data_IF_866620059423
#
_entry.id   IF_866620059423
#
_cell.length_a   1.000
_cell.length_b   1.000
_cell.length_c   1.000
_cell.angle_alpha   90.00
_cell.angle_beta   90.00
_cell.angle_gamma   90.00
#
_symmetry.space_group_name_H-M   'P 1'
#
loop_
_entity.id
_entity.type
_entity.pdbx_description
1 polymer ?
#
# COMPACT_ATOMS: atom_id res chain seq x y z
N UNK A 1 -1.86 20.97 -0.76
CA UNK A 1 -1.87 20.02 -1.23
C UNK A 1 -3.82 19.48 -0.52
N UNK A 2 -3.17 19.28 0.78
CA UNK A 2 -4.95 18.62 1.72
C UNK A 2 -5.80 19.78 1.49
N UNK A 3 -5.85 21.34 1.28
CA UNK A 3 -6.76 22.27 0.68
C UNK A 3 -7.15 22.05 -0.85
N UNK A 4 -6.28 20.95 -1.50
CA UNK A 4 -6.81 21.55 -2.81
C UNK A 4 -6.72 22.28 -3.90
N UNK A 5 -5.41 23.43 -3.22
CA UNK A 5 -4.92 24.74 -3.64
C UNK A 5 -3.34 24.78 -4.28
N UNK A 6 -2.90 23.82 -4.50
CA UNK A 6 -1.37 23.83 -5.20
C UNK A 6 -1.17 24.24 -6.07
N UNK A 7 -0.58 25.56 -6.23
CA UNK A 7 0.23 26.45 -6.80
C UNK A 7 0.73 26.18 -8.83
N UNK A 8 1.63 24.77 -8.19
CA UNK A 8 2.06 24.01 -9.18
C UNK A 8 1.09 23.21 -10.25
N UNK A 9 0.02 23.12 -10.20
CA UNK A 9 -0.97 21.80 -10.32
C UNK A 9 -0.92 20.73 -9.85
N UNK A 10 0.03 20.36 -9.56
CA UNK A 10 0.46 18.57 -9.21
C UNK A 10 -0.74 18.65 -7.57
N UNK A 11 -1.10 18.82 -6.93
CA UNK A 11 -1.58 18.37 -5.82
C UNK A 11 -3.18 19.38 -6.10
N UNK A 12 -3.37 19.32 -6.82
CA UNK A 12 -5.27 20.14 -7.14
C UNK A 12 -5.75 19.41 -8.03
N UNK A 13 -7.45 19.47 -7.98
CA UNK A 13 -8.40 18.97 -8.93
C UNK A 13 -8.93 20.49 -9.65
N UNK A 14 -7.94 21.46 -9.21
CA UNK A 14 -8.65 22.71 -9.94
C UNK A 14 -8.44 22.85 -11.51
N UNK A 15 -8.74 22.19 -12.88
CA UNK A 15 -8.63 22.52 -14.02
C UNK A 15 -7.94 23.54 -14.69
N UNK A 16 -8.27 24.90 -13.78
CA UNK A 16 -7.66 26.18 -14.26
C UNK A 16 -6.21 26.06 -14.21
N UNK A 17 -5.52 25.77 -12.55
CA UNK A 17 -4.19 25.55 -12.06
C UNK A 17 -3.63 24.86 -12.98
N UNK A 18 -4.43 23.25 -12.91
CA UNK A 18 -3.91 22.27 -13.67
C UNK A 18 -3.43 22.98 -15.05
N UNK A 19 -4.15 23.48 -15.81
CA UNK A 19 -3.93 24.00 -16.87
C UNK A 19 -2.79 24.74 -17.55
N UNK A 20 -2.89 25.68 -16.30
CA UNK A 20 -1.94 26.91 -16.35
C UNK A 20 -1.03 26.35 -16.00
N UNK A 21 -0.63 25.16 -14.65
CA UNK A 21 0.84 25.45 -13.98
C UNK A 21 0.98 24.49 -14.16
N UNK A 22 0.55 22.77 -14.70
CA UNK A 22 0.96 21.59 -14.62
C UNK A 22 1.85 21.71 -15.82
N UNK A 23 3.03 21.20 -15.82
CA UNK A 23 4.07 21.32 -16.65
C UNK A 23 4.59 19.59 -16.91
N UNK A 24 3.99 18.68 -16.09
CA UNK A 24 4.41 17.56 -15.91
C UNK A 24 3.92 16.50 -17.34
N UNK A 25 4.84 15.94 -17.74
CA UNK A 25 5.03 14.63 -18.60
C UNK A 25 5.73 13.47 -18.43
N UNK A 26 5.31 12.35 -18.91
CA UNK A 26 5.54 11.00 -18.49
C UNK A 26 7.04 10.79 -18.91
N UNK A 27 7.54 11.43 -20.20
CA UNK A 27 8.98 11.45 -20.53
C UNK A 27 9.86 12.26 -19.70
N UNK A 28 9.13 13.08 -19.26
CA UNK A 28 9.99 13.81 -18.37
C UNK A 28 10.45 13.04 -16.68
N UNK A 29 9.79 12.03 -16.12
CA UNK A 29 9.44 11.19 -15.71
C UNK A 29 10.57 9.62 -15.79
N UNK A 30 10.34 9.52 -16.86
CA UNK A 30 11.28 7.90 -17.40
C UNK A 30 12.45 8.68 -18.10
N UNK A 31 12.95 9.82 -18.14
CA UNK A 31 14.21 10.77 -18.70
C UNK A 31 14.76 10.56 -17.45
N UNK A 32 14.29 10.84 -16.29
CA UNK A 32 14.69 10.75 -14.92
C UNK A 32 15.06 9.64 -14.59
N UNK A 33 14.51 8.89 -14.77
CA UNK A 33 15.40 7.07 -14.58
C UNK A 33 16.03 6.95 -14.93
N UNK A 34 15.84 7.10 -16.32
CA UNK A 34 17.03 6.84 -17.10
C UNK A 34 18.85 6.82 -17.08
N UNK A 35 18.05 8.57 -16.91
CA UNK A 35 19.90 9.48 -15.78
C UNK A 35 20.29 8.58 -14.78
N UNK A 36 19.12 8.55 -13.96
CA UNK A 36 20.35 7.99 -12.78
C UNK A 36 20.57 6.55 -12.82
N UNK A 37 19.82 5.79 -13.97
CA UNK A 37 20.61 3.93 -14.13
C UNK A 37 21.97 4.74 -15.19
N UNK A 38 21.85 5.59 -15.63
CA UNK A 38 23.35 5.73 -16.41
C UNK A 38 24.41 6.33 -15.31
N UNK A 39 23.84 6.85 -14.33
CA UNK A 39 25.07 7.67 -13.32
C UNK A 39 25.47 6.58 -11.97
N UNK A 40 24.69 6.20 -12.31
CA UNK A 40 24.94 4.26 -11.02
C UNK A 40 25.59 4.00 -12.18
N UNK A 41 25.43 3.53 -13.18
CA UNK A 41 26.64 2.57 -14.10
C UNK A 41 27.82 3.16 -14.53
N UNK A 42 27.90 4.63 -14.66
CA UNK A 42 29.25 5.18 -14.94
C UNK A 42 30.16 4.80 -13.00
N UNK A 43 28.93 5.12 -12.16
CA UNK A 43 30.00 4.75 -11.04
C UNK A 43 30.12 3.38 -10.73
N UNK A 44 29.34 2.80 -10.77
CA UNK A 44 29.81 0.75 -11.19
C UNK A 44 31.13 0.92 -11.85
N UNK A 45 30.96 1.33 -12.91
CA UNK A 45 32.54 1.44 -14.13
C UNK A 45 33.17 2.06 -13.25
N UNK A 46 33.65 3.20 -12.68
CA UNK A 46 34.14 3.78 -11.92
C UNK A 46 35.35 2.92 -11.12
N UNK A 47 34.04 2.11 -10.32
CA UNK A 47 34.66 1.14 -9.00
C UNK A 47 35.10 -0.05 -9.41
N UNK A 48 34.85 -0.30 -10.96
CA UNK A 48 35.28 -1.63 -11.23
C UNK A 48 34.35 -2.76 -11.20
N UNK A 49 33.14 -2.94 -10.92
CA UNK A 49 31.97 -3.73 -11.35
C UNK A 49 30.98 -3.67 -12.16
N UNK A 50 30.00 -4.69 -12.53
CA UNK A 50 29.61 -5.27 -13.28
C UNK A 50 27.68 -4.56 -13.25
N UNK A 51 27.57 -4.72 -12.10
CA UNK A 51 26.54 -4.79 -11.59
C UNK A 51 26.04 -4.33 -10.20
N UNK A 52 24.91 -3.59 -9.79
CA UNK A 52 24.62 -3.41 -8.80
C UNK A 52 24.63 -4.65 -7.74
N UNK A 53 24.50 -6.20 -7.82
CA UNK A 53 23.98 -6.96 -7.03
C UNK A 53 25.64 -7.27 -6.56
N UNK A 54 26.33 -6.94 -7.50
CA UNK A 54 28.00 -7.12 -6.98
C UNK A 54 28.46 -5.94 -5.83
N UNK A 55 27.76 -5.42 -5.51
CA UNK A 55 28.28 -4.00 -4.51
C UNK A 55 27.29 -4.09 -3.22
N UNK A 56 25.83 -5.07 -3.24
CA UNK A 56 25.24 -5.11 -2.44
C UNK A 56 26.00 -5.34 -0.93
N UNK A 57 25.77 -4.58 0.05
CA UNK A 57 26.66 -4.86 1.76
C UNK A 57 27.99 -4.74 1.37
N UNK A 58 28.39 -3.99 0.73
CA UNK A 58 30.52 -3.82 0.79
C UNK A 58 30.07 -2.71 1.44
N UNK A 59 29.77 -2.11 2.40
CA UNK A 59 30.30 -1.23 3.24
C UNK A 59 31.40 -0.14 2.95
N UNK A 60 32.35 -1.09 3.04
CA UNK A 60 33.67 -1.24 2.35
C UNK A 60 34.15 -0.47 1.66
N UNK A 61 33.10 0.20 0.41
CA UNK A 61 33.49 0.84 -0.86
C UNK A 61 32.98 2.99 -0.37
N UNK A 62 32.51 2.20 0.85
CA UNK A 62 32.11 3.82 1.53
C UNK A 62 33.07 4.34 2.54
N UNK A 63 33.62 5.46 2.38
CA UNK A 63 34.11 6.14 3.57
C UNK A 63 33.53 7.95 4.08
N UNK A 64 33.94 8.18 4.98
CA UNK A 64 33.11 9.55 5.51
C UNK A 64 34.05 10.57 5.49
N UNK A 65 33.77 11.26 4.87
CA UNK A 65 34.00 12.72 4.52
C UNK A 65 35.17 13.42 4.77
N UNK A 66 36.10 13.28 5.19
CA UNK A 66 37.61 14.41 5.75
C UNK A 66 36.41 15.65 6.08
N UNK A 67 35.84 15.97 5.54
CA UNK A 67 35.44 17.55 6.06
C UNK A 67 34.49 17.65 7.48
N UNK A 68 33.67 16.25 7.25
CA UNK A 68 32.86 16.30 8.22
C UNK A 68 33.29 15.34 9.28
N UNK A 69 34.61 14.39 9.61
CA UNK A 69 34.59 13.40 9.67
C UNK A 69 34.45 13.90 11.65
N UNK A 70 35.14 14.49 12.43
CA UNK A 70 34.89 14.67 13.35
C UNK A 70 33.12 14.68 14.26
N UNK A 71 32.16 15.21 13.35
CA UNK A 71 31.13 15.19 13.57
C UNK A 71 29.85 13.78 13.30
N UNK A 72 30.56 13.38 12.25
CA UNK A 72 30.27 12.12 11.65
C UNK A 72 30.76 10.50 12.90
N UNK A 73 31.49 10.99 13.36
CA UNK A 73 32.23 10.09 14.43
C UNK A 73 31.65 10.33 15.67
N UNK A 74 31.12 11.72 16.16
CA UNK A 74 30.11 11.74 17.13
C UNK A 74 28.74 11.93 16.68
N UNK A 75 28.44 11.28 15.78
CA UNK A 75 27.08 10.94 15.76
C UNK A 75 26.82 9.56 15.47
N UNK A 76 28.07 8.49 15.45
CA UNK A 76 28.35 7.31 15.29
C UNK A 76 28.26 6.33 13.90
N UNK A 77 28.26 7.66 13.06
CA UNK A 77 28.23 6.96 11.36
C UNK A 77 29.38 5.89 11.03
N UNK A 78 30.36 5.88 11.80
CA UNK A 78 30.98 4.87 11.62
C UNK A 78 31.12 3.28 11.85
N UNK A 79 29.44 3.53 12.58
CA UNK A 79 28.82 2.06 12.81
C UNK A 79 28.46 1.76 11.47
N UNK A 80 27.79 2.46 10.51
CA UNK A 80 26.65 2.37 9.19
C UNK A 80 27.79 1.86 8.13
N UNK A 81 28.85 1.86 8.28
CA UNK A 81 30.02 1.42 7.56
C UNK A 81 30.55 -0.11 8.06
N UNK A 82 30.19 -1.05 9.40
CA UNK A 82 30.21 -1.90 9.32
C UNK A 82 29.90 -3.34 8.40
N UNK A 83 31.22 -3.77 7.98
CA UNK A 83 30.81 -4.71 6.87
C UNK A 83 30.38 -5.83 7.55
N UNK A 84 28.78 -6.33 6.79
CA UNK A 84 28.40 -7.86 7.94
C UNK A 84 28.78 -8.48 6.56
N UNK A 85 29.41 -10.05 6.87
CA UNK A 85 29.97 -10.97 6.15
C UNK A 85 28.80 -11.96 6.34
N UNK A 86 27.99 -12.20 5.36
CA UNK A 86 27.25 -13.35 5.51
C UNK A 86 27.70 -14.37 5.08
N UNK A 87 27.63 -15.87 5.31
CA UNK A 87 28.44 -17.14 4.93
C UNK A 87 27.65 -16.96 3.95
N UNK A 88 28.31 -17.71 2.76
CA UNK A 88 27.54 -17.90 1.22
C UNK A 88 26.84 -18.27 0.79
N UNK A 89 25.77 -19.04 1.62
CA UNK A 89 25.17 -19.67 1.97
C UNK A 89 23.71 -18.63 1.56
N UNK A 90 24.07 -17.41 2.26
CA UNK A 90 22.84 -16.60 2.98
C UNK A 90 22.96 -15.45 1.68
N UNK A 91 24.13 -15.38 0.60
CA UNK A 91 24.22 -14.35 -0.25
C UNK A 91 23.46 -14.73 -1.39
N UNK A 92 21.85 -14.18 -1.44
CA UNK A 92 20.78 -14.75 -2.37
C UNK A 92 20.79 -13.26 -2.54
N UNK A 93 21.66 -12.91 -3.87
CA UNK A 93 22.09 -10.98 -4.03
C UNK A 93 20.74 -10.71 -5.42
N UNK A 94 20.60 -12.11 -6.04
CA UNK A 94 19.02 -11.94 -6.74
C UNK A 94 17.68 -12.29 -6.51
N UNK A 95 17.25 -11.43 -7.28
CA UNK A 95 15.92 -11.46 -7.03
C UNK A 95 15.46 -12.56 -7.38
N UNK A 96 14.59 -13.82 -6.72
CA UNK A 96 14.01 -14.71 -7.25
C UNK A 96 12.58 -14.78 -7.83
N UNK A 97 12.53 -15.34 -8.52
CA UNK A 97 11.00 -15.51 -9.49
C UNK A 97 10.14 -15.80 -8.00
N UNK A 98 9.21 -15.17 -8.15
CA UNK A 98 8.06 -15.40 -7.14
C UNK A 98 8.43 -14.88 -5.22
N UNK A 99 9.58 -14.14 -4.87
CA UNK A 99 10.04 -13.52 -3.61
C UNK A 99 8.95 -13.02 -2.86
N UNK A 100 7.97 -12.38 -3.38
CA UNK A 100 7.11 -11.38 -3.06
C UNK A 100 5.58 -12.14 -2.71
N UNK A 101 5.59 -13.01 -2.52
CA UNK A 101 4.36 -13.29 -1.47
C UNK A 101 3.78 -12.37 -1.18
N UNK A 102 2.35 -12.04 -1.98
CA UNK A 102 1.75 -11.05 -1.09
C UNK A 102 1.50 -11.29 0.98
N UNK A 103 2.25 -10.65 1.37
CA UNK A 103 2.04 -10.42 3.14
C UNK A 103 0.55 -10.56 3.71
N UNK A 104 -0.72 -10.16 1.72
CA UNK A 104 -2.12 -9.86 2.17
C UNK A 104 -2.64 -11.09 2.38
N UNK A 105 -3.31 -11.47 3.41
CA UNK A 105 -4.26 -13.03 3.28
C UNK A 105 -5.72 -12.23 2.45
N UNK A 106 -5.54 -12.66 1.45
CA UNK A 106 -6.92 -12.20 0.13
C UNK A 106 -8.27 -13.13 0.30
N UNK A 107 -7.59 -14.41 1.07
CA UNK A 107 -8.45 -15.63 1.53
C UNK A 107 -9.75 -15.26 1.62
N UNK A 108 -9.91 -14.31 2.77
CA UNK A 108 -11.22 -14.12 2.99
C UNK A 108 -12.32 -12.87 2.22
N UNK A 109 -11.58 -12.41 1.60
CA UNK A 109 -12.04 -11.25 0.33
C UNK A 109 -12.53 -12.18 -1.19
N UNK A 110 -12.03 -13.04 -1.43
CA UNK A 110 -11.98 -13.97 -2.27
C UNK A 110 -13.24 -14.37 -1.95
N UNK A 111 -13.60 -15.20 -0.37
CA UNK A 111 -14.66 -16.37 0.32
C UNK A 111 -15.74 -15.35 0.15
N UNK A 112 -15.66 -13.86 0.09
CA UNK A 112 -16.31 -13.32 0.70
C UNK A 112 -17.53 -12.95 -0.81
N UNK A 113 -16.70 -12.10 -1.57
CA UNK A 113 -16.98 -11.85 -2.81
C UNK A 113 -17.80 -13.26 -3.85
N UNK A 114 -17.35 -14.30 -3.57
CA UNK A 114 -17.97 -15.46 -4.17
C UNK A 114 -19.00 -15.45 -3.68
N UNK A 115 -19.35 -15.90 -2.28
CA UNK A 115 -20.19 -15.76 -1.73
C UNK A 115 -21.85 -14.84 -2.02
N UNK A 116 -21.14 -13.86 -2.15
CA UNK A 116 -22.26 -12.60 -2.21
C UNK A 116 -22.28 -11.76 -3.60
N UNK A 117 -21.74 -12.15 -5.10
CA UNK A 117 -21.60 -11.67 -6.30
C UNK A 117 -22.83 -11.85 -6.64
N UNK A 118 -23.75 -12.87 -6.49
CA UNK A 118 -25.07 -13.20 -6.79
C UNK A 118 -26.00 -12.15 -6.52
N UNK A 119 -26.13 -12.18 -5.40
CA UNK A 119 -26.93 -11.08 -4.05
C UNK A 119 -27.03 -9.31 -4.68
N UNK A 120 -25.16 -9.10 -5.04
CA UNK A 120 -24.69 -8.10 -5.52
C UNK A 120 -25.30 -7.88 -6.83
N UNK A 121 -25.80 -8.72 -7.87
CA UNK A 121 -25.83 -8.79 -9.35
C UNK A 121 -27.45 -7.78 -9.38
N UNK A 122 -28.41 -8.93 -8.83
CA UNK A 122 -29.78 -8.85 -8.69
C UNK A 122 -30.30 -7.73 -7.35
N UNK A 123 -29.00 -6.93 -6.86
CA UNK A 123 -29.23 -5.64 -6.27
C UNK A 123 -30.24 -6.43 -5.09
N UNK A 124 -29.65 -7.62 -4.60
CA UNK A 124 -30.67 -7.83 -3.24
C UNK A 124 -29.83 -8.35 -2.20
N UNK A 125 -30.31 -7.83 -1.28
CA UNK A 125 -29.60 -7.96 0.16
C UNK A 125 -29.28 -9.14 1.21
N UNK A 126 -29.31 -9.18 2.11
CA UNK A 126 -28.99 -10.47 2.96
C UNK A 126 -27.91 -10.40 4.00
N UNK A 127 -27.45 -10.99 5.05
CA UNK A 127 -27.02 -11.33 6.08
C UNK A 127 -25.63 -12.36 5.81
N UNK A 128 -24.75 -12.31 6.15
CA UNK A 128 -23.20 -13.05 6.10
C UNK A 128 -22.75 -13.00 7.08
N UNK A 129 -21.80 -14.01 7.54
CA UNK A 129 -21.27 -14.18 8.84
C UNK A 129 -19.83 -14.59 8.85
N UNK A 130 -18.74 -13.94 9.05
CA UNK A 130 -17.40 -14.59 8.82
C UNK A 130 -16.52 -14.25 9.96
N UNK A 131 -15.32 -15.22 10.10
CA UNK A 131 -14.52 -14.91 10.81
C UNK A 131 -13.40 -13.88 9.73
N UNK A 132 -12.90 -13.44 11.06
CA UNK A 132 -11.70 -12.37 10.67
C UNK A 132 -10.63 -12.27 11.69
N UNK A 133 -9.07 -12.55 11.15
CA UNK A 133 -7.70 -11.93 11.64
C UNK A 133 -7.25 -10.84 11.45
N UNK A 134 -6.32 -10.62 11.79
CA UNK A 134 -5.60 -9.31 11.24
C UNK A 134 -4.86 -9.55 10.37
N UNK A 135 -4.62 -10.43 9.89
CA UNK A 135 -3.92 -10.41 8.41
C UNK A 135 -4.80 -10.15 7.57
N UNK A 136 -5.91 -10.35 7.31
CA UNK A 136 -7.19 -10.20 6.44
C UNK A 136 -7.22 -8.43 6.71
N UNK A 137 -6.87 -7.80 5.83
CA UNK A 137 -6.35 -6.04 4.97
C UNK A 137 -7.74 -5.74 4.19
N UNK A 138 -8.22 -4.31 4.38
CA UNK A 138 -8.84 -3.98 3.80
C UNK A 138 -10.25 -4.98 3.25
N UNK A 139 -11.04 -5.47 4.09
CA UNK A 139 -12.53 -5.93 4.04
C UNK A 139 -12.98 -5.09 4.11
N UNK A 140 -14.05 -5.44 2.54
CA UNK A 140 -15.46 -4.17 2.58
C UNK A 140 -14.92 -3.75 0.95
N UNK A 141 -13.86 -3.41 0.86
CA UNK A 141 -13.31 -2.78 -0.33
C UNK A 141 -13.59 -3.66 -1.66
N UNK A 142 -13.24 -4.69 -1.62
CA UNK A 142 -13.28 -4.90 -2.59
C UNK A 142 -15.00 -5.56 -2.94
N UNK A 143 -15.72 -6.06 -2.26
CA UNK A 143 -17.50 -6.03 -2.27
C UNK A 143 -18.02 -4.06 -2.22
N UNK A 144 -17.62 -3.10 -1.96
CA UNK A 144 -17.58 -2.42 -2.29
C UNK A 144 -17.23 -1.63 -3.78
N UNK A 145 -16.26 -2.18 -4.39
CA UNK A 145 -15.93 -2.07 -5.98
C UNK A 145 -16.84 -2.72 -6.59
N UNK A 146 -17.27 -3.90 -6.22
CA UNK A 146 -18.90 -4.75 -6.70
C UNK A 146 -19.54 -3.98 -6.78
N UNK A 147 -20.01 -3.51 -5.93
CA UNK A 147 -21.36 -2.71 -5.54
C UNK A 147 -21.75 -1.75 -6.51
N UNK A 148 -20.02 -0.54 -6.73
CA UNK A 148 -19.93 0.30 -7.26
C UNK A 148 -20.35 0.10 -8.78
N UNK A 149 -19.49 -0.75 -9.21
CA UNK A 149 -19.19 -1.38 -10.73
C UNK A 149 -21.16 -1.73 -11.23
N UNK A 150 -21.75 -3.01 -10.47
CA UNK A 150 -22.64 -3.24 -10.62
C UNK A 150 -24.13 -2.15 -10.12
N UNK A 151 -23.86 -1.12 -9.60
CA UNK A 151 -25.33 -0.25 -9.19
C UNK A 151 -24.51 1.25 -9.12
N UNK A 152 -23.69 1.78 -9.95
CA UNK A 152 -22.70 3.04 -9.52
C UNK A 152 -22.59 3.77 -8.70
N UNK A 153 -23.44 4.99 -7.81
CA UNK A 153 -23.59 5.91 -6.89
C UNK A 153 -24.85 5.75 -6.03
N UNK A 154 -25.59 4.85 -6.71
CA UNK A 154 -26.63 4.29 -5.91
C UNK A 154 -26.56 3.39 -5.20
N UNK A 155 -25.67 2.52 -4.93
CA UNK A 155 -25.68 1.60 -4.42
C UNK A 155 -26.66 0.12 -4.29
N UNK A 156 -26.33 -0.29 -3.41
CA UNK A 156 -27.05 -1.49 -2.88
C UNK A 156 -28.39 -0.82 -2.58
N UNK A 157 -29.48 -1.69 -3.39
CA UNK A 157 -30.99 -1.08 -3.36
C UNK A 157 -31.56 -2.03 -2.08
N UNK A 158 -31.31 -3.45 -1.92
CA UNK A 158 -31.56 -3.81 -0.67
C UNK A 158 -30.46 -4.03 0.48
N UNK A 159 -30.48 -3.94 1.61
CA UNK A 159 -29.14 -3.54 2.14
C UNK A 159 -28.51 -4.95 2.32
N UNK A 160 -27.20 -5.18 1.89
CA UNK A 160 -26.22 -6.18 2.66
C UNK A 160 -25.16 -5.84 3.92
N UNK A 161 -25.68 -6.95 4.74
CA UNK A 161 -25.05 -7.20 6.21
C UNK A 161 -23.61 -7.87 6.00
N UNK A 162 -22.54 -8.06 6.47
CA UNK A 162 -21.62 -8.70 6.54
C UNK A 162 -21.42 -8.83 7.95
N UNK A 163 -21.32 -9.88 8.66
CA UNK A 163 -20.83 -9.91 10.27
C UNK A 163 -19.59 -10.52 10.55
N UNK A 164 -18.63 -9.80 10.94
CA UNK A 164 -17.57 -10.57 11.47
C UNK A 164 -17.33 -10.87 12.85
N UNK A 165 -16.62 -11.96 13.24
CA UNK A 165 -15.95 -11.92 14.64
C UNK A 165 -14.54 -12.38 14.66
N UNK A 166 -13.99 -11.59 15.21
CA UNK A 166 -12.31 -11.69 15.44
C UNK A 166 -11.63 -9.94 15.56
N UNK A 167 -10.27 -10.42 15.01
CA UNK A 167 -9.94 -8.70 14.90
C UNK A 167 -9.32 -8.78 13.14
N UNK A 168 -10.23 -7.37 12.72
CA UNK A 168 -9.82 -7.01 11.78
C UNK A 168 -8.57 -6.47 11.70
N UNK A 169 -7.83 -6.58 10.26
CA UNK A 169 -6.70 -5.94 9.67
C UNK A 169 -6.77 -4.17 9.94
N UNK A 170 -6.10 -3.81 9.14
CA UNK A 170 -5.78 -2.69 8.76
C UNK A 170 -6.58 -1.71 7.62
N UNK A 171 -7.69 -1.09 7.63
CA UNK A 171 -8.18 -0.45 6.40
C UNK A 171 -9.63 -1.33 6.46
N UNK A 172 -10.32 -1.75 7.72
CA UNK A 172 -11.35 -2.46 7.65
C UNK A 172 -13.12 -1.45 7.08
N UNK A 173 -13.78 -2.12 6.25
CA UNK A 173 -14.55 -1.13 5.76
C UNK A 173 -14.12 0.49 5.09
N UNK A 174 -12.74 0.41 4.70
CA UNK A 174 -12.56 1.37 3.58
C UNK A 174 -13.25 1.66 2.52
N UNK A 175 -13.69 2.82 2.08
CA UNK A 175 -14.28 2.82 0.57
C UNK A 175 -15.64 2.41 0.83
N UNK A 176 -16.54 1.97 2.10
CA UNK A 176 -17.27 1.02 2.15
C UNK A 176 -18.91 1.83 1.26
N UNK A 177 -19.26 1.27 0.36
CA UNK A 177 -20.16 1.84 -0.46
C UNK A 177 -22.06 1.06 0.06
N UNK A 178 -22.36 2.57 -0.63
CA UNK A 178 -23.96 3.15 0.11
C UNK A 178 -24.62 1.13 -0.30
N UNK A 179 -25.46 1.34 0.82
CA UNK A 179 -26.17 -0.08 1.14
C UNK A 179 -25.24 -1.66 1.77
N UNK A 180 -24.14 -1.49 2.17
CA UNK A 180 -22.84 -2.54 2.64
C UNK A 180 -23.14 -1.93 4.12
N UNK A 181 -23.40 -2.42 4.73
CA UNK A 181 -23.76 -2.77 6.77
C UNK A 181 -22.24 -3.67 7.33
N UNK A 182 -21.37 -3.17 7.67
CA UNK A 182 -20.04 -3.71 8.08
C UNK A 182 -20.42 -4.09 9.52
N UNK A 183 -20.46 -4.90 10.05
CA UNK A 183 -20.74 -5.43 11.60
C UNK A 183 -19.20 -6.04 12.43
N UNK A 184 -18.28 -5.80 13.01
CA UNK A 184 -17.53 -6.28 13.07
C UNK A 184 -17.62 -6.66 14.99
N UNK A 185 -17.65 -7.95 15.50
CA UNK A 185 -17.54 -7.99 16.71
C UNK A 185 -16.26 -8.51 17.35
N UNK A 186 -15.19 -7.45 18.21
CA UNK A 186 -13.58 -7.51 17.95
C UNK A 186 -13.23 -6.51 18.02
N UNK A 187 -11.98 -6.49 17.48
CA UNK A 187 -11.24 -5.14 17.66
C UNK A 187 -10.40 -5.10 16.07
N UNK A 188 -10.33 -3.87 15.40
CA UNK A 188 -9.66 -3.26 14.08
C UNK A 188 -8.55 -2.81 14.47
N UNK A 189 -7.31 -2.81 13.45
CA UNK A 189 -6.67 -2.11 13.37
C UNK A 189 -6.87 -0.43 12.44
N UNK A 190 -5.69 0.36 12.34
CA UNK A 190 -6.03 1.47 11.89
C UNK A 190 -7.07 1.80 10.54
N UNK A 191 -7.32 2.61 10.53
CA UNK A 191 -8.12 3.56 9.05
C UNK A 191 -9.53 2.83 8.97
N UNK A 192 -10.40 2.08 10.23
CA UNK A 192 -11.41 1.69 9.92
C UNK A 192 -12.33 2.80 9.31
N UNK A 193 -12.95 2.57 8.16
CA UNK A 193 -14.02 3.13 7.40
C UNK A 193 -13.20 3.86 6.74
N UNK A 194 -12.12 4.42 6.36
CA UNK A 194 -11.49 5.72 5.32
C UNK A 194 -11.99 5.38 4.37
N UNK A 195 -12.82 6.47 3.54
CA UNK A 195 -13.08 7.29 2.71
C UNK A 195 -14.56 6.43 2.33
N UNK A 196 -15.60 5.96 3.45
CA UNK A 196 -16.89 5.76 3.57
C UNK A 196 -18.10 6.73 3.23
N UNK A 197 -18.47 6.22 2.23
CA UNK A 197 -19.71 6.95 1.59
C UNK A 197 -20.98 6.34 1.75
N UNK A 198 -22.14 7.07 2.65
CA UNK A 198 -23.51 6.67 3.12
C UNK A 198 -23.45 5.27 3.38
N UNK A 199 -22.95 4.78 3.98
CA UNK A 199 -22.63 3.71 4.35
C UNK A 199 -22.94 3.36 5.99
N UNK A 200 -23.10 2.05 6.37
CA UNK A 200 -22.77 1.50 8.35
C UNK A 200 -21.72 0.58 8.04
N UNK A 201 -21.08 1.10 9.17
CA UNK A 201 -20.18 0.66 10.26
C UNK A 201 -20.42 -0.09 11.21
N UNK A 202 -20.10 -0.66 12.07
CA UNK A 202 -20.44 -1.15 13.54
C UNK A 202 -19.44 -1.74 14.35
N UNK A 203 -18.60 -1.32 15.32
CA UNK A 203 -17.29 -1.98 15.95
C UNK A 203 -18.38 -2.23 17.83
N UNK A 204 -17.94 -3.49 18.21
CA UNK A 204 -18.21 -3.54 19.45
C UNK A 204 -17.23 -4.28 19.86
N UNK A 205 -17.08 -4.18 21.31
CA UNK A 205 -15.77 -5.20 22.12
C UNK A 205 -16.91 -7.30 22.23
N UNK A 206 -15.85 -7.69 22.02
CA UNK A 206 -15.82 -9.06 21.98
C UNK A 206 -16.02 -9.60 23.53
N UNK A 207 -16.36 -8.96 24.07
CA UNK A 207 -16.58 -9.32 25.83
C UNK A 207 -17.63 -9.45 26.17
N UNK A 208 -18.75 -10.05 25.34
CA UNK A 208 -19.78 -10.43 25.54
C UNK A 208 -20.48 -11.71 24.88
#
# INVERSE_FOLDING_TARGET
>A
GHQNNCATGVATQQLRIINDHFLGEVETVQNYFIFVAKEIREILAALGYKSIEEIIGKSDLLELKKEHYERATKMGLDKLLFRFRPNKSQLNTKAQNNINKTLNDESLSKLISEKISKNIEKGKGGAFSFKISNTHRSIGAEVSGMISRAHSEKGMPERLILNFKGTAGQSFGCWNAKGLELNLKGLANDYVGKGMNGCLLYTSDAAD
#
